data_IF_681182453126
#
_entry.id   IF_681182453126
#
_cell.length_a   1.000
_cell.length_b   1.000
_cell.length_c   1.000
_cell.angle_alpha   90.00
_cell.angle_beta   90.00
_cell.angle_gamma   90.00
#
_symmetry.space_group_name_H-M   'P 1'
#
loop_
_entity.id
_entity.type
_entity.pdbx_description
1 polymer ?
#
# COMPACT_ATOMS: atom_id res chain seq x y z
N UNK A 1 -29.51 -7.00 2.19
CA UNK A 1 -28.35 -6.57 2.64
C UNK A 1 -27.37 -6.55 1.03
N UNK A 2 -26.47 -5.48 0.54
CA UNK A 2 -26.20 -5.02 -0.58
C UNK A 2 -25.11 -6.16 -0.79
N UNK A 3 -24.89 -6.95 -1.74
CA UNK A 3 -23.54 -7.82 -2.01
C UNK A 3 -22.40 -7.69 -2.73
N UNK A 4 -21.01 -8.01 -1.58
CA UNK A 4 -19.87 -7.41 -1.97
C UNK A 4 -19.44 -7.61 -3.14
N UNK A 5 -18.41 -6.88 -3.52
CA UNK A 5 -17.88 -6.71 -4.99
C UNK A 5 -16.34 -6.40 -5.49
N UNK A 6 -15.90 -6.46 -5.83
CA UNK A 6 -14.50 -6.41 -6.55
C UNK A 6 -14.73 -5.24 -7.36
N UNK A 7 -14.53 -3.78 -7.12
CA UNK A 7 -14.76 -3.00 -8.02
C UNK A 7 -13.17 -2.15 -8.99
N UNK A 8 -12.44 -3.15 -8.79
CA UNK A 8 -11.18 -2.86 -9.25
C UNK A 8 -10.13 -3.53 -8.85
N UNK A 9 -9.27 -3.98 -10.16
CA UNK A 9 -7.57 -4.63 -9.78
C UNK A 9 -6.88 -3.95 -10.62
N UNK A 10 -5.52 -3.76 -9.80
CA UNK A 10 -4.46 -2.75 -10.07
C UNK A 10 -3.19 -3.76 -9.93
N UNK A 11 -2.23 -3.82 -10.63
CA UNK A 11 -0.82 -4.01 -10.51
C UNK A 11 0.26 -2.33 -10.18
N UNK A 12 0.24 -2.27 -9.21
CA UNK A 12 0.75 -1.06 -8.35
C UNK A 12 2.28 -1.30 -8.26
N UNK A 13 3.43 -1.66 -9.09
CA UNK A 13 4.89 -1.89 -8.48
C UNK A 13 5.18 -0.64 -7.24
N UNK A 14 5.82 -0.98 -6.55
CA UNK A 14 6.72 -0.65 -5.47
C UNK A 14 7.63 0.65 -4.85
N UNK A 15 8.35 1.21 -6.47
CA UNK A 15 9.76 1.69 -6.74
C UNK A 15 9.65 3.03 -5.19
N UNK A 16 10.37 3.02 -4.45
CA UNK A 16 10.49 3.90 -3.58
C UNK A 16 11.11 5.13 -3.47
N UNK A 17 11.60 5.32 -5.44
CA UNK A 17 12.26 6.51 -6.36
C UNK A 17 11.22 7.50 -6.34
N UNK A 18 9.68 6.82 -6.78
CA UNK A 18 8.63 7.33 -7.26
C UNK A 18 8.11 8.38 -6.14
N UNK A 19 7.82 7.81 -4.79
CA UNK A 19 7.87 8.67 -3.50
C UNK A 19 8.82 9.94 -2.97
N UNK A 20 10.47 9.18 -3.29
CA UNK A 20 11.36 10.21 -2.98
C UNK A 20 11.30 11.79 -4.32
N UNK A 21 11.00 11.02 -5.32
CA UNK A 21 10.92 12.18 -6.68
C UNK A 21 9.70 13.25 -6.41
N UNK A 22 8.51 12.58 -5.43
CA UNK A 22 7.40 13.48 -5.10
C UNK A 22 7.37 14.39 -4.05
N UNK A 23 8.61 14.14 -3.16
CA UNK A 23 8.93 14.81 -2.32
C UNK A 23 7.66 15.15 -1.46
N UNK A 24 6.73 13.87 -0.82
CA UNK A 24 5.81 14.39 -0.25
C UNK A 24 6.07 14.61 1.56
N UNK A 25 5.35 15.43 2.00
CA UNK A 25 5.74 16.37 3.56
C UNK A 25 6.34 14.63 4.72
N UNK A 26 5.57 13.45 4.24
CA UNK A 26 5.71 12.64 5.26
C UNK A 26 7.25 11.23 4.91
N UNK A 27 7.88 11.95 3.89
CA UNK A 27 9.08 11.17 3.37
C UNK A 27 10.09 12.28 3.66
N UNK A 28 11.18 11.96 4.72
CA UNK A 28 11.87 12.95 4.95
C UNK A 28 13.10 13.32 3.85
N UNK A 29 13.43 12.04 3.44
CA UNK A 29 14.67 12.77 2.07
C UNK A 29 14.14 13.76 0.82
N UNK A 30 14.86 14.42 0.62
CA UNK A 30 14.24 15.94 -0.05
C UNK A 30 14.92 15.20 -1.60
N UNK A 31 14.37 15.55 -3.14
CA UNK A 31 14.49 15.00 -4.22
C UNK A 31 14.61 16.42 -4.93
N UNK A 32 15.48 16.59 -6.34
CA UNK A 32 15.32 17.48 -7.05
C UNK A 32 14.58 16.67 -8.31
N UNK A 33 13.51 15.91 -8.33
CA UNK A 33 12.87 15.33 -9.16
C UNK A 33 13.10 13.53 -9.43
N UNK A 34 12.51 13.70 -10.82
CA UNK A 34 12.63 11.81 -11.34
C UNK A 34 11.38 11.33 -11.44
N UNK A 35 11.48 10.17 -12.30
CA UNK A 35 10.69 8.98 -12.64
C UNK A 35 9.24 9.81 -12.94
N UNK A 36 9.39 10.58 -14.07
CA UNK A 36 8.17 11.59 -14.28
C UNK A 36 6.97 10.59 -14.71
N UNK A 37 7.39 9.65 -15.75
CA UNK A 37 6.66 8.90 -16.63
C UNK A 37 5.73 7.94 -15.45
N UNK A 38 6.59 7.46 -15.10
CA UNK A 38 5.78 6.65 -13.82
C UNK A 38 5.24 7.66 -12.89
N UNK A 39 5.62 8.58 -12.39
CA UNK A 39 4.48 9.28 -11.20
C UNK A 39 3.43 9.69 -12.37
N UNK A 40 3.39 10.24 -13.45
CA UNK A 40 2.07 10.89 -14.16
C UNK A 40 1.57 9.48 -14.21
N UNK A 41 1.61 8.12 -14.57
CA UNK A 41 0.75 7.08 -14.21
C UNK A 41 0.37 6.50 -13.29
N UNK A 42 0.57 6.86 -11.71
CA UNK A 42 0.49 6.96 -10.66
C UNK A 42 -0.46 8.36 -10.01
N UNK A 43 -0.35 9.55 -10.82
CA UNK A 43 -1.54 10.10 -11.16
C UNK A 43 -2.32 10.04 -11.04
N UNK A 44 -2.46 9.52 -12.53
CA UNK A 44 -3.63 8.92 -13.39
C UNK A 44 -4.58 7.21 -12.47
N UNK A 45 -3.52 6.83 -12.02
CA UNK A 45 -4.43 5.86 -11.14
C UNK A 45 -5.09 6.44 -9.74
N UNK A 46 -4.40 7.69 -9.11
CA UNK A 46 -5.06 7.90 -8.18
C UNK A 46 -6.17 8.65 -8.04
N UNK A 47 -6.33 9.56 -10.06
CA UNK A 47 -7.31 10.46 -10.36
C UNK A 47 -8.27 9.07 -10.28
N UNK A 48 -8.46 8.24 -11.27
CA UNK A 48 -9.04 6.84 -11.26
C UNK A 48 -10.09 6.44 -9.77
N UNK A 49 -8.88 6.48 -8.77
CA UNK A 49 -9.12 5.63 -7.59
C UNK A 49 -10.27 6.72 -6.88
N UNK A 50 -10.10 8.55 -7.00
CA UNK A 50 -11.00 9.38 -6.38
C UNK A 50 -12.89 9.07 -7.28
N UNK A 51 -12.74 8.41 -8.44
CA UNK A 51 -13.97 8.33 -8.80
C UNK A 51 -14.99 7.39 -8.61
N UNK A 52 -13.97 6.01 -8.00
CA UNK A 52 -14.55 5.20 -7.43
C UNK A 52 -14.84 4.57 -6.23
N UNK A 53 -16.09 4.51 -6.29
CA UNK A 53 -16.75 4.25 -4.29
C UNK A 53 -16.10 2.71 -4.16
N UNK A 54 -15.38 2.53 -3.12
CA UNK A 54 -14.92 1.71 -2.54
C UNK A 54 -14.25 1.51 -1.12
N UNK A 55 -14.68 0.51 -0.33
CA UNK A 55 -14.29 0.60 0.89
C UNK A 55 -13.28 0.15 1.74
N UNK A 56 -12.25 -0.22 0.78
CA UNK A 56 -11.12 -0.77 1.49
C UNK A 56 -9.92 -1.39 0.15
N UNK A 57 -9.23 -1.37 0.86
CA UNK A 57 -8.18 -2.06 0.11
C UNK A 57 -7.24 -3.31 0.41
N UNK A 58 -7.41 -3.88 -0.54
CA UNK A 58 -6.44 -5.14 -0.05
C UNK A 58 -5.34 -5.09 -1.28
N UNK A 59 -4.15 -5.79 -0.49
CA UNK A 59 -2.38 -5.27 -0.65
C UNK A 59 -2.30 -6.56 -0.28
N UNK A 60 -1.36 -6.92 -1.57
CA UNK A 60 -0.09 -7.96 -1.28
C UNK A 60 1.10 -7.73 -1.68
N UNK A 61 1.87 -7.89 -0.94
CA UNK A 61 3.07 -7.16 -1.09
C UNK A 61 4.39 -8.33 -0.96
N UNK A 62 5.12 -8.33 -2.07
CA UNK A 62 6.07 -9.22 -1.73
C UNK A 62 7.26 -8.98 -0.72
N UNK A 63 7.48 -8.02 -0.40
CA UNK A 63 8.68 -7.42 0.49
C UNK A 63 7.89 -7.83 2.50
N UNK A 64 6.75 -8.53 2.72
CA UNK A 64 6.57 -9.21 3.64
C UNK A 64 6.26 -10.30 3.71
N UNK A 65 7.65 -11.08 3.51
CA UNK A 65 7.74 -12.77 3.02
C UNK A 65 7.67 -13.78 4.41
N UNK A 66 6.56 -14.81 4.27
CA UNK A 66 6.41 -15.69 5.56
C UNK A 66 6.78 -16.88 5.03
N UNK A 67 7.10 -17.71 6.38
CA UNK A 67 7.60 -19.32 6.21
C UNK A 67 6.29 -20.07 6.45
N UNK A 68 5.60 -19.79 7.27
CA UNK A 68 4.48 -20.52 7.32
C UNK A 68 3.38 -19.60 7.29
N UNK A 69 2.41 -20.24 6.49
CA UNK A 69 1.14 -20.09 5.99
C UNK A 69 1.02 -18.27 5.48
N UNK A 70 -0.29 -18.08 4.96
CA UNK A 70 -0.15 -16.52 4.97
C UNK A 70 -0.89 -15.65 5.93
N UNK A 71 -0.31 -14.36 6.30
CA UNK A 71 -0.45 -13.43 7.50
C UNK A 71 -1.37 -12.43 6.56
N UNK A 72 -2.05 -11.51 7.63
CA UNK A 72 -2.78 -10.34 7.50
C UNK A 72 -2.49 -10.03 8.94
N UNK A 73 -3.02 -8.79 8.45
CA UNK A 73 -2.61 -7.48 9.23
C UNK A 73 -4.17 -7.24 10.20
N UNK A 74 -3.55 -7.07 11.53
CA UNK A 74 -4.92 -7.83 12.97
C UNK A 74 -4.61 -6.48 13.63
N UNK A 75 -3.89 -5.41 13.79
CA UNK A 75 -3.97 -4.34 14.38
C UNK A 75 -4.96 -2.93 13.51
N UNK A 76 -5.68 -2.56 14.39
CA UNK A 76 -6.55 -1.43 13.96
C UNK A 76 -5.88 -0.05 12.78
N UNK A 77 -4.46 -0.24 13.77
CA UNK A 77 -3.98 1.24 12.98
C UNK A 77 -2.43 0.76 13.54
N UNK A 78 -1.57 1.10 12.08
CA UNK A 78 -0.10 0.99 12.44
C UNK A 78 0.71 2.28 11.72
N UNK A 79 1.43 2.95 12.86
CA UNK A 79 1.78 4.56 13.00
C UNK A 79 2.94 4.17 13.52
N UNK A 80 4.19 4.25 12.33
CA UNK A 80 5.54 4.26 12.33
C UNK A 80 6.09 5.21 11.20
N UNK A 81 7.42 4.69 11.37
CA UNK A 81 8.59 5.53 10.56
C UNK A 81 9.36 3.97 9.23
N UNK A 82 8.62 4.11 8.24
CA UNK A 82 9.00 2.86 7.14
C UNK A 82 10.64 3.21 6.72
N UNK A 83 11.54 2.68 6.86
CA UNK A 83 12.87 2.81 5.88
C UNK A 83 12.78 1.52 5.13
N UNK A 84 13.32 2.28 3.47
CA UNK A 84 13.84 1.24 2.93
C UNK A 84 15.04 0.77 3.34
N UNK A 85 15.34 -0.39 3.50
CA UNK A 85 16.74 -1.01 3.93
C UNK A 85 17.50 -1.19 2.90
N UNK A 86 17.13 -1.28 1.66
CA UNK A 86 18.65 -0.64 -0.17
C UNK A 86 18.82 0.45 0.12
N UNK A 87 17.15 1.63 0.34
CA UNK A 87 17.80 2.91 -0.24
C UNK A 87 17.30 3.89 0.66
N UNK A 88 17.76 3.78 1.99
CA UNK A 88 17.54 4.69 3.65
C UNK A 88 17.55 6.12 3.12
N UNK A 89 18.52 6.69 1.83
CA UNK A 89 18.83 7.44 1.21
C UNK A 89 17.32 8.20 0.54
N UNK A 90 16.72 7.44 0.30
CA UNK A 90 15.53 7.89 -0.83
C UNK A 90 13.98 7.71 -0.27
N UNK A 91 13.89 6.90 1.15
CA UNK A 91 12.72 6.46 1.75
C UNK A 91 13.08 6.33 3.18
N UNK A 92 12.03 7.11 3.89
CA UNK A 92 12.13 7.26 4.98
C UNK A 92 11.05 8.37 5.48
N UNK A 93 9.73 7.20 5.33
CA UNK A 93 8.28 7.49 5.24
C UNK A 93 7.31 7.20 6.66
N UNK A 94 7.51 8.64 7.15
CA UNK A 94 6.06 8.49 8.19
C UNK A 94 4.94 7.72 7.50
N UNK A 95 4.41 6.76 8.09
CA UNK A 95 3.11 6.30 8.09
C UNK A 95 2.30 5.87 8.70
N UNK A 96 0.63 6.29 8.83
CA UNK A 96 -0.41 6.17 9.58
C UNK A 96 -1.11 5.42 8.47
N UNK A 97 -1.41 3.83 9.02
CA UNK A 97 -2.41 3.31 8.23
C UNK A 97 -3.68 2.67 8.96
N UNK A 98 -4.78 2.68 8.74
CA UNK A 98 -5.62 2.24 9.24
C UNK A 98 -5.94 0.50 8.46
N UNK A 99 -6.17 -0.25 9.04
CA UNK A 99 -7.05 -1.81 8.80
C UNK A 99 -8.40 -2.25 8.62
N UNK A 100 -8.64 -2.50 7.59
CA UNK A 100 -10.16 -3.18 8.21
C UNK A 100 -9.91 -4.52 8.61
N UNK A 101 -9.86 -4.62 10.05
CA UNK A 101 -9.52 -5.89 10.70
C UNK A 101 -10.65 -7.06 10.53
N UNK A 102 -11.69 -6.43 10.60
CA UNK A 102 -12.90 -7.65 10.43
C UNK A 102 -12.83 -7.98 8.94
N UNK A 103 -12.13 -7.44 8.26
CA UNK A 103 -12.41 -8.00 6.48
C UNK A 103 -10.86 -9.04 6.72
N UNK A 104 -9.59 -8.38 6.94
CA UNK A 104 -8.55 -9.12 7.38
C UNK A 104 -8.94 -10.80 7.95
N UNK A 105 -9.53 -10.51 9.08
CA UNK A 105 -10.00 -11.81 10.13
C UNK A 105 -10.55 -12.76 8.85
N UNK A 106 -12.04 -12.68 8.41
CA UNK A 106 -12.33 -13.07 7.50
C UNK A 106 -11.99 -13.67 5.77
N UNK A 107 -11.56 -12.68 5.68
CA UNK A 107 -9.95 -13.36 4.69
C UNK A 107 -8.66 -14.55 5.02
N UNK A 108 -8.42 -14.65 6.32
CA UNK A 108 -7.47 -15.63 7.06
C UNK A 108 -8.65 -16.52 7.14
N UNK A 109 -9.51 -16.53 8.04
CA UNK A 109 -10.75 -17.55 7.81
C UNK A 109 -10.87 -18.56 6.38
N UNK A 110 -11.34 -17.90 5.74
CA UNK A 110 -11.29 -17.92 4.30
C UNK A 110 -10.17 -18.88 3.71
N UNK A 111 -9.11 -18.63 3.57
CA UNK A 111 -7.55 -18.71 3.44
C UNK A 111 -7.10 -20.21 4.20
N UNK A 112 -7.66 -20.27 5.80
CA UNK A 112 -7.37 -21.84 6.84
C UNK A 112 -8.20 -22.82 5.65
N UNK A 113 -9.32 -22.34 5.26
CA UNK A 113 -9.94 -23.45 4.58
C UNK A 113 -9.44 -24.01 3.37
N UNK A 114 -8.81 -23.88 3.08
CA UNK A 114 -8.27 -23.65 1.56
C UNK A 114 -6.71 -24.87 1.44
#
# INVERSE_FOLDING_TARGET
MAKGEIVLGCLAPHPPHVVYAENPEQNEPFSEGGWETLRWGYNMLARKLKEIDYDCMVILTPHWQTYVGTHFLGLERFQNISVDPIFPNLFRFHHDIKVDVELAEKMCEAASQA
#
